data_IF_957377777604
#
_entry.id   IF_957377777604
#
_cell.length_a   1.000
_cell.length_b   1.000
_cell.length_c   1.000
_cell.angle_alpha   90.00
_cell.angle_beta   90.00
_cell.angle_gamma   90.00
#
_symmetry.space_group_name_H-M   'P 1'
#
loop_
_entity.id
_entity.type
_entity.pdbx_description
1 polymer ?
#
# COMPACT_ATOMS: atom_id res chain seq x y z
N UNK A 1 -12.60 6.41 18.81
CA UNK A 1 -12.22 6.59 20.03
C UNK A 1 -11.28 6.46 20.63
N UNK A 2 -9.98 6.91 20.21
CA UNK A 2 -8.75 6.31 20.67
C UNK A 2 -8.53 6.25 22.44
N UNK A 3 -7.52 5.09 22.49
CA UNK A 3 -7.55 4.66 24.25
C UNK A 3 -6.38 5.93 24.35
N UNK A 4 -6.60 6.42 25.56
CA UNK A 4 -5.77 6.94 25.80
C UNK A 4 -4.56 6.60 26.98
N UNK A 5 -5.48 5.44 28.08
CA UNK A 5 -4.70 5.11 29.11
C UNK A 5 -3.28 4.23 28.53
N UNK A 6 -3.45 3.65 27.44
CA UNK A 6 -1.93 2.53 27.22
C UNK A 6 -0.40 4.19 27.50
N UNK A 7 -1.17 5.14 26.25
CA UNK A 7 0.21 6.24 26.18
C UNK A 7 0.01 6.57 27.76
N UNK A 8 -0.68 7.13 28.25
CA UNK A 8 -0.63 7.48 30.09
C UNK A 8 0.15 6.62 30.73
N UNK A 9 -0.06 5.30 30.56
CA UNK A 9 0.59 4.07 31.56
C UNK A 9 2.23 4.47 30.44
N UNK A 10 2.62 4.26 29.89
CA UNK A 10 4.19 4.30 29.32
C UNK A 10 4.72 5.53 29.90
N UNK A 11 3.76 6.59 29.61
CA UNK A 11 4.64 8.57 30.10
C UNK A 11 4.97 8.22 31.64
N UNK A 12 4.04 7.79 32.72
CA UNK A 12 3.93 7.19 33.71
C UNK A 12 5.37 6.48 34.10
N UNK A 13 5.17 5.05 33.38
CA UNK A 13 6.23 4.41 33.50
C UNK A 13 7.62 5.35 33.22
N UNK A 14 7.79 5.55 32.29
CA UNK A 14 8.63 6.32 31.89
C UNK A 14 9.47 7.50 32.84
N UNK A 15 8.31 8.37 33.25
CA UNK A 15 8.44 9.13 34.41
C UNK A 15 9.64 8.60 36.05
N UNK A 16 9.01 7.44 36.24
CA UNK A 16 9.20 6.20 37.05
C UNK A 16 10.90 6.22 37.06
N UNK A 17 11.30 5.77 35.72
CA UNK A 17 12.57 5.02 35.24
C UNK A 17 13.82 6.91 35.41
N UNK A 18 12.92 7.66 35.17
CA UNK A 18 13.44 9.17 35.43
C UNK A 18 13.67 9.85 36.63
N UNK A 19 13.49 9.41 37.44
CA UNK A 19 13.26 10.34 38.74
C UNK A 19 14.96 10.88 39.07
N UNK A 20 15.93 9.63 39.06
CA UNK A 20 17.18 10.38 39.21
C UNK A 20 17.88 11.05 38.05
N UNK A 21 17.67 10.86 36.95
CA UNK A 21 17.96 11.15 36.11
C UNK A 21 17.64 12.84 35.46
N UNK A 22 16.16 12.95 35.91
CA UNK A 22 15.65 14.36 35.97
C UNK A 22 16.45 15.40 36.42
N UNK A 23 16.77 14.82 37.78
CA UNK A 23 17.10 15.74 38.66
C UNK A 23 18.81 16.31 38.05
N UNK A 24 19.30 15.49 37.81
CA UNK A 24 21.23 15.46 37.39
C UNK A 24 20.82 16.47 35.97
N UNK A 25 19.92 16.20 35.43
CA UNK A 25 19.27 17.44 34.33
C UNK A 25 19.29 18.54 34.55
N UNK A 26 18.43 18.59 35.52
CA UNK A 26 17.94 20.24 36.03
C UNK A 26 18.99 20.85 36.82
N UNK A 27 20.06 20.24 37.59
CA UNK A 27 20.91 20.66 38.20
C UNK A 27 22.00 21.46 37.10
N UNK A 28 22.15 20.47 35.89
CA UNK A 28 23.26 20.81 34.60
C UNK A 28 22.38 21.85 34.38
N UNK A 29 21.38 22.09 34.02
CA UNK A 29 20.35 22.95 33.18
C UNK A 29 19.12 23.25 33.73
N UNK A 30 19.42 24.22 34.39
CA UNK A 30 18.33 24.91 35.66
C UNK A 30 16.72 25.25 34.66
N UNK A 31 16.52 24.95 33.37
CA UNK A 31 15.16 25.86 32.97
C UNK A 31 13.93 25.37 33.31
N UNK A 32 13.68 24.67 34.35
CA UNK A 32 12.22 24.81 34.65
C UNK A 32 12.08 26.00 35.63
N UNK A 33 10.92 26.20 35.01
CA UNK A 33 10.26 27.68 34.92
C UNK A 33 10.38 29.04 34.15
N UNK A 34 11.64 28.05 33.39
CA UNK A 34 11.83 29.06 32.51
C UNK A 34 11.36 29.57 30.88
N UNK A 35 11.18 30.04 30.14
CA UNK A 35 10.75 30.54 28.89
C UNK A 35 12.16 30.00 27.71
N UNK A 36 11.73 29.08 27.17
CA UNK A 36 12.73 28.59 26.29
C UNK A 36 11.67 28.82 24.71
N UNK A 37 12.24 29.59 24.06
CA UNK A 37 12.01 29.77 22.63
C UNK A 37 11.99 28.21 21.55
N UNK A 38 10.94 28.11 20.91
CA UNK A 38 9.28 28.43 20.84
C UNK A 38 8.23 27.82 22.07
N UNK A 39 8.83 27.57 23.15
CA UNK A 39 7.39 26.23 23.81
C UNK A 39 6.13 27.20 24.44
N UNK A 40 4.83 26.80 24.28
CA UNK A 40 3.98 27.43 24.74
C UNK A 40 3.90 27.68 26.39
N UNK A 41 3.05 28.42 26.63
CA UNK A 41 2.79 28.20 28.10
C UNK A 41 1.84 27.59 28.70
N UNK A 42 1.57 27.23 29.64
CA UNK A 42 2.49 27.10 31.15
C UNK A 42 4.02 26.69 31.12
N UNK A 43 4.78 27.12 31.89
CA UNK A 43 6.46 27.17 32.14
C UNK A 43 6.30 26.32 33.61
N UNK A 44 6.30 25.05 33.69
CA UNK A 44 5.88 24.25 34.77
C UNK A 44 6.79 24.48 35.78
N UNK A 45 7.58 24.45 37.11
CA UNK A 45 8.75 25.02 37.91
C UNK A 45 9.45 23.61 38.29
N UNK A 46 8.69 22.47 38.38
CA UNK A 46 8.80 21.11 38.51
C UNK A 46 9.05 20.21 37.55
N UNK A 47 9.81 18.98 37.54
CA UNK A 47 9.34 17.86 36.19
C UNK A 47 8.07 17.24 36.48
N UNK A 48 7.41 17.59 37.40
CA UNK A 48 6.39 16.48 37.43
C UNK A 48 5.24 17.40 36.67
N UNK A 49 5.22 19.07 36.94
CA UNK A 49 4.73 19.80 36.02
C UNK A 49 4.36 19.88 34.27
N UNK A 50 6.01 19.08 34.34
CA UNK A 50 6.47 19.18 32.62
C UNK A 50 5.57 17.82 32.10
N UNK A 51 5.82 17.12 33.31
CA UNK A 51 5.14 15.32 33.02
C UNK A 51 3.63 15.39 32.70
N UNK A 52 3.07 16.75 33.84
CA UNK A 52 1.33 16.48 33.49
C UNK A 52 0.85 17.66 32.80
N UNK A 53 1.80 18.16 31.81
CA UNK A 53 1.94 19.36 30.62
C UNK A 53 1.88 18.68 29.70
N UNK A 54 2.97 17.78 29.73
CA UNK A 54 2.46 16.79 28.26
C UNK A 54 1.38 15.62 28.33
N UNK A 55 1.01 14.95 29.26
CA UNK A 55 -0.05 14.38 29.10
C UNK A 55 -1.16 15.18 29.08
N UNK A 56 -1.69 16.80 29.14
CA UNK A 56 -2.46 17.44 28.68
C UNK A 56 -2.62 17.86 27.44
N UNK A 57 -1.38 18.36 26.70
CA UNK A 57 -1.02 18.29 25.28
C UNK A 57 -1.66 17.15 24.55
N UNK A 58 -1.48 15.61 25.02
CA UNK A 58 -1.73 14.79 23.99
C UNK A 58 -2.85 14.33 24.49
N UNK A 59 -3.90 14.77 25.66
CA UNK A 59 -5.12 14.52 25.81
C UNK A 59 -5.68 15.13 24.67
N UNK A 60 -5.78 16.75 25.08
CA UNK A 60 -6.37 18.07 23.68
C UNK A 60 -5.91 17.01 22.37
N UNK A 61 -4.78 16.75 22.28
CA UNK A 61 -5.00 16.08 20.93
C UNK A 61 -5.49 15.61 20.18
N UNK A 62 -5.42 14.28 21.28
CA UNK A 62 -6.50 12.78 21.00
C UNK A 62 -7.71 13.62 20.25
N UNK A 63 -8.31 14.24 21.63
CA UNK A 63 -9.66 15.16 21.83
C UNK A 63 -10.01 15.61 20.44
N UNK A 64 -8.87 16.12 19.84
CA UNK A 64 -9.37 17.45 18.62
C UNK A 64 -9.43 16.27 17.47
N UNK A 65 -8.37 15.60 17.45
CA UNK A 65 -8.47 13.89 16.67
C UNK A 65 -10.01 13.39 16.28
N UNK A 66 -10.18 12.76 17.31
CA UNK A 66 -11.20 11.97 17.39
C UNK A 66 -12.85 12.91 16.66
N UNK A 67 -12.55 14.41 17.41
CA UNK A 67 -13.45 15.50 16.83
C UNK A 67 -13.50 15.50 15.11
N UNK A 68 -12.34 16.19 14.74
CA UNK A 68 -11.88 16.67 13.51
C UNK A 68 -11.61 15.33 12.26
N UNK A 69 -11.13 14.37 12.98
CA UNK A 69 -10.51 13.67 11.75
C UNK A 69 -11.96 12.59 11.69
N UNK A 70 -12.19 12.93 10.51
CA UNK A 70 -13.57 11.60 10.27
C UNK A 70 -13.47 10.23 10.53
N UNK A 71 -14.05 9.57 11.07
CA UNK A 71 -14.11 7.95 10.75
C UNK A 71 -14.50 7.86 8.86
N UNK A 72 -15.07 8.88 8.55
CA UNK A 72 -15.79 8.39 7.04
C UNK A 72 -14.49 8.49 5.97
N UNK A 73 -13.55 7.44 6.12
CA UNK A 73 -12.68 6.87 4.88
C UNK A 73 -13.58 6.29 3.96
N UNK A 74 -13.96 7.39 3.16
CA UNK A 74 -14.58 7.13 1.58
C UNK A 74 -13.60 6.53 1.15
N UNK A 75 -13.59 5.40 1.21
CA UNK A 75 -12.74 3.99 0.20
C UNK A 75 -13.58 4.52 -1.03
N UNK A 76 -12.91 5.30 -1.83
CA UNK A 76 -13.00 5.56 -3.21
C UNK A 76 -13.13 4.35 -4.34
N UNK A 77 -13.80 4.04 -4.22
CA UNK A 77 -14.04 2.82 -5.25
C UNK A 77 -13.19 3.08 -6.34
N UNK A 78 -11.72 2.89 -6.98
CA UNK A 78 -11.81 2.83 -8.05
C UNK A 78 -12.97 2.21 -8.90
N UNK A 79 -13.73 2.71 -9.29
CA UNK A 79 -14.67 2.13 -10.23
C UNK A 79 -13.34 1.18 -11.34
N UNK A 80 -12.83 0.14 -11.01
CA UNK A 80 -12.81 0.14 -12.24
C UNK A 80 -13.31 -0.49 -12.72
N UNK A 81 -13.47 0.88 -14.33
CA UNK A 81 -13.77 0.28 -15.55
C UNK A 81 -13.34 -0.61 -16.15
N UNK A 82 -13.60 -2.02 -15.86
CA UNK A 82 -12.91 -3.22 -15.97
C UNK A 82 -13.30 -3.31 -17.80
N UNK A 83 -12.34 -2.80 -18.93
CA UNK A 83 -12.57 -2.83 -20.08
C UNK A 83 -12.66 -3.93 -20.65
N UNK A 84 -11.88 -5.46 -20.21
CA UNK A 84 -11.57 -6.62 -20.18
C UNK A 84 -12.39 -6.94 -18.76
N UNK A 85 -13.43 -8.27 -18.66
CA UNK A 85 -13.53 -9.51 -18.01
C UNK A 85 -11.82 -10.33 -17.71
N UNK A 86 -12.50 -10.69 -16.66
CA UNK A 86 -10.70 -11.74 -16.34
C UNK A 86 -10.12 -12.51 -17.36
N UNK A 87 -8.76 -12.45 -17.45
CA UNK A 87 -7.96 -13.20 -18.56
C UNK A 87 -7.65 -14.29 -18.16
N UNK A 88 -8.70 -15.67 -18.84
CA UNK A 88 -8.44 -17.05 -18.08
C UNK A 88 -7.42 -17.66 -19.42
N UNK A 89 -6.13 -18.38 -18.48
CA UNK A 89 -4.88 -18.89 -19.56
C UNK A 89 -5.08 -20.26 -19.18
N UNK A 90 -5.44 -20.90 -19.67
CA UNK A 90 -4.95 -22.48 -19.28
C UNK A 90 -4.86 -23.43 -21.04
N UNK A 91 -4.23 -24.49 -20.61
CA UNK A 91 -4.01 -25.26 -19.30
C UNK A 91 -2.59 -24.61 -18.65
N UNK A 92 -2.24 -24.80 -17.25
CA UNK A 92 -1.22 -24.05 -16.94
C UNK A 92 -0.95 -24.79 -15.72
N UNK A 93 0.39 -25.81 -16.00
CA UNK A 93 0.98 -26.29 -16.72
C UNK A 93 1.18 -26.45 -18.41
N UNK A 94 1.05 -26.48 -19.52
CA UNK A 94 1.06 -26.38 -20.54
C UNK A 94 1.89 -27.49 -21.22
N UNK A 95 1.13 -28.31 -22.61
CA UNK A 95 2.43 -28.73 -23.53
C UNK A 95 2.99 -27.74 -24.71
N UNK A 96 1.62 -28.44 -25.79
CA UNK A 96 2.46 -27.21 -27.09
C UNK A 96 0.94 -26.16 -27.51
N UNK A 97 0.67 -25.78 -26.67
CA UNK A 97 -0.89 -25.12 -26.92
C UNK A 97 -1.44 -24.57 -25.28
N UNK A 98 -1.77 -23.53 -25.19
CA UNK A 98 -2.16 -22.79 -24.34
C UNK A 98 -3.55 -21.60 -24.66
N UNK A 99 -4.62 -21.76 -24.19
CA UNK A 99 -6.12 -20.45 -24.62
C UNK A 99 -5.84 -20.04 -24.08
N UNK A 100 -5.95 -18.52 -24.59
CA UNK A 100 -6.39 -17.35 -23.53
C UNK A 100 -7.93 -17.03 -23.85
N UNK A 101 -8.95 -16.78 -22.70
CA UNK A 101 -10.17 -16.47 -22.90
C UNK A 101 -10.79 -14.71 -21.97
N UNK A 102 -10.46 -14.15 -22.81
CA UNK A 102 -11.34 -12.77 -22.47
C UNK A 102 -12.75 -12.26 -22.84
N UNK A 103 -13.22 -11.52 -22.49
CA UNK A 103 -14.82 -10.61 -22.83
C UNK A 103 -14.08 -9.00 -22.98
N UNK A 104 -14.47 -8.49 -23.85
CA UNK A 104 -14.21 -7.00 -23.81
C UNK A 104 -15.38 -6.33 -23.81
N UNK A 105 -16.10 -5.41 -22.52
CA UNK A 105 -17.34 -4.91 -22.30
C UNK A 105 -17.80 -3.53 -23.40
N UNK A 106 -16.12 -2.99 -24.21
CA UNK A 106 -16.15 -1.59 -25.53
C UNK A 106 -14.76 -1.76 -26.07
N UNK A 107 -15.17 -1.58 -27.67
CA UNK A 107 -13.68 -1.77 -27.84
C UNK A 107 -12.51 -1.03 -27.66
N UNK A 108 -11.44 -1.78 -27.18
CA UNK A 108 -10.36 -1.02 -27.23
C UNK A 108 -9.46 -1.94 -27.73
N UNK A 109 -7.96 -0.64 -27.55
CA UNK A 109 -7.05 -1.66 -28.62
C UNK A 109 -6.01 -3.07 -27.39
N UNK A 110 -5.64 -3.74 -28.26
CA UNK A 110 -5.44 -5.10 -27.54
C UNK A 110 -3.81 -5.28 -28.24
N UNK A 111 -2.72 -5.55 -27.33
CA UNK A 111 -1.42 -5.74 -27.23
C UNK A 111 -1.24 -7.56 -26.23
N UNK A 112 -1.06 -8.49 -27.30
CA UNK A 112 -0.75 -9.49 -26.63
C UNK A 112 0.81 -9.98 -26.70
N UNK A 113 1.57 -10.46 -26.00
CA UNK A 113 2.64 -10.70 -25.80
C UNK A 113 3.51 -12.03 -24.87
N UNK A 114 4.01 -12.72 -25.34
CA UNK A 114 4.59 -13.51 -24.15
C UNK A 114 6.10 -13.31 -24.11
N UNK A 115 6.49 -13.57 -22.79
CA UNK A 115 8.41 -13.03 -22.29
C UNK A 115 8.58 -14.31 -21.98
N UNK A 116 10.23 -14.78 -21.61
CA UNK A 116 10.65 -15.97 -20.69
C UNK A 116 10.97 -15.16 -19.45
N UNK A 117 11.80 -15.79 -18.63
CA UNK A 117 11.75 -15.38 -17.18
C UNK A 117 12.79 -13.96 -17.19
N UNK A 118 13.74 -14.14 -18.15
CA UNK A 118 14.48 -12.76 -18.55
C UNK A 118 13.70 -11.52 -19.05
N UNK A 119 12.27 -11.64 -19.37
CA UNK A 119 11.56 -10.17 -19.82
C UNK A 119 12.12 -10.34 -21.57
N UNK A 120 12.17 -11.27 -21.87
CA UNK A 120 12.83 -10.86 -23.37
C UNK A 120 11.24 -11.57 -24.09
N UNK A 121 11.33 -10.62 -25.13
CA UNK A 121 10.02 -10.83 -25.64
C UNK A 121 9.86 -12.04 -26.84
N UNK A 122 9.49 -13.27 -26.57
CA UNK A 122 9.32 -14.26 -27.64
C UNK A 122 8.56 -14.38 -28.65
N UNK A 123 7.07 -13.81 -28.34
CA UNK A 123 6.48 -13.79 -29.38
C UNK A 123 5.62 -12.82 -29.08
N UNK A 124 4.89 -12.21 -30.41
CA UNK A 124 3.97 -10.89 -30.33
C UNK A 124 2.83 -11.88 -31.17
N UNK A 125 1.32 -11.48 -30.66
CA UNK A 125 0.24 -12.22 -31.08
C UNK A 125 -0.72 -11.54 -31.17
N UNK A 126 -0.43 -10.05 -31.39
CA UNK A 126 -1.49 -8.87 -31.84
C UNK A 126 -1.34 -7.75 -31.49
N UNK A 127 -1.31 -6.95 -31.99
CA UNK A 127 -1.48 -5.18 -31.70
C UNK A 127 -2.41 -4.60 -32.57
N UNK A 128 -3.45 -3.68 -31.96
CA UNK A 128 -4.65 -3.09 -32.50
C UNK A 128 -6.09 -3.22 -32.14
N UNK A 129 -6.90 -2.50 -32.38
CA UNK A 129 -8.12 -2.23 -31.78
C UNK A 129 -9.29 -3.51 -32.13
N UNK A 130 -9.62 -3.39 -31.30
CA UNK A 130 -10.85 -4.70 -31.16
C UNK A 130 -12.06 -4.32 -30.76
N UNK A 131 -13.02 -5.08 -31.00
CA UNK A 131 -14.49 -4.47 -31.03
C UNK A 131 -14.98 -5.29 -29.23
N UNK A 132 -16.03 -5.04 -28.96
CA UNK A 132 -16.76 -5.53 -27.78
C UNK A 132 -17.29 -6.54 -27.84
N UNK A 133 -16.72 -7.49 -27.20
CA UNK A 133 -17.12 -8.92 -27.59
C UNK A 133 -16.21 -10.53 -26.67
N UNK A 134 -16.69 -11.55 -27.01
CA UNK A 134 -15.99 -13.08 -26.58
C UNK A 134 -14.58 -12.86 -27.34
N UNK A 135 -13.35 -13.33 -26.74
CA UNK A 135 -12.37 -14.05 -27.54
C UNK A 135 -12.18 -15.11 -27.19
N UNK A 136 -11.49 -16.00 -28.04
CA UNK A 136 -10.92 -17.17 -27.56
C UNK A 136 -9.84 -17.42 -28.47
N UNK A 137 -8.54 -17.25 -28.31
CA UNK A 137 -7.46 -17.74 -28.68
C UNK A 137 -6.52 -18.52 -28.28
N UNK A 138 -6.17 -19.76 -29.60
CA UNK A 138 -5.13 -20.83 -29.40
C UNK A 138 -3.75 -20.21 -28.87
N UNK A 139 -3.03 -20.33 -29.17
CA UNK A 139 -1.51 -20.01 -28.70
C UNK A 139 -0.81 -21.43 -28.88
N UNK A 140 0.20 -21.81 -30.08
CA UNK A 140 0.85 -22.57 -30.56
C UNK A 140 2.05 -22.41 -29.67
N UNK A 141 2.98 -23.41 -28.62
CA UNK A 141 4.09 -22.93 -28.11
C UNK A 141 4.99 -24.18 -28.70
N UNK A 142 4.64 -24.89 -29.78
CA UNK A 142 5.56 -25.87 -29.94
C UNK A 142 7.40 -25.18 -30.02
N UNK A 143 7.50 -24.63 -30.63
CA UNK A 143 8.52 -23.80 -30.83
C UNK A 143 9.45 -22.92 -29.49
N UNK A 144 8.81 -23.42 -28.51
CA UNK A 144 9.44 -22.87 -26.55
C UNK A 144 10.15 -24.03 -26.06
N UNK A 145 10.66 -24.06 -25.73
CA UNK A 145 11.55 -24.79 -24.69
C UNK A 145 10.89 -25.15 -23.34
N UNK A 146 11.12 -25.86 -22.53
CA UNK A 146 10.15 -26.70 -21.39
C UNK A 146 10.93 -25.20 -20.40
N UNK A 147 10.12 -24.18 -19.62
CA UNK A 147 10.39 -23.47 -19.12
C UNK A 147 9.44 -22.25 -18.08
N UNK A 148 9.77 -21.45 -18.27
CA UNK A 148 8.51 -20.34 -17.09
C UNK A 148 8.49 -19.23 -18.31
N UNK A 149 7.02 -19.12 -18.75
CA UNK A 149 6.83 -18.10 -19.89
C UNK A 149 5.31 -17.40 -18.40
N UNK A 150 5.69 -16.21 -19.25
CA UNK A 150 4.45 -14.94 -18.95
C UNK A 150 3.43 -14.25 -20.06
N UNK A 151 2.26 -14.48 -20.40
CA UNK A 151 1.36 -14.08 -21.36
C UNK A 151 1.28 -12.19 -20.42
N UNK A 152 1.42 -11.69 -21.57
CA UNK A 152 1.34 -10.17 -21.03
C UNK A 152 -0.05 -9.68 -22.05
N UNK A 153 -0.76 -9.19 -21.52
CA UNK A 153 -2.07 -9.05 -22.53
C UNK A 153 -2.37 -7.18 -21.80
N UNK A 154 -2.65 -6.54 -22.87
CA UNK A 154 -2.51 -4.99 -22.36
C UNK A 154 -3.80 -4.79 -23.20
N UNK A 155 -4.82 -3.66 -22.24
CA UNK A 155 -5.96 -3.29 -22.75
C UNK A 155 -5.92 -1.95 -22.98
N UNK A 156 -5.53 -1.20 -23.50
CA UNK A 156 -5.52 0.22 -23.64
C UNK A 156 -4.26 0.64 -22.73
N UNK A 157 -4.35 0.84 -21.55
CA UNK A 157 -3.33 1.31 -20.61
C UNK A 157 -3.39 0.26 -19.13
N UNK A 158 -4.22 -1.09 -19.14
CA UNK A 158 -4.10 -1.94 -18.14
C UNK A 158 -3.59 -2.97 -18.57
N UNK A 159 -2.64 -3.38 -17.51
CA UNK A 159 -1.63 -4.31 -18.35
C UNK A 159 -1.88 -6.11 -17.14
N UNK A 160 -2.26 -7.00 -17.81
CA UNK A 160 -2.35 -7.97 -17.30
C UNK A 160 -1.06 -9.18 -17.73
N UNK A 161 -0.28 -9.70 -16.38
CA UNK A 161 0.49 -10.48 -16.82
C UNK A 161 -0.15 -11.70 -15.67
N UNK A 162 0.45 -12.94 -16.77
CA UNK A 162 -0.25 -14.75 -15.69
C UNK A 162 1.45 -14.99 -16.38
N UNK A 163 1.77 -15.83 -14.78
CA UNK A 163 2.87 -16.96 -15.26
C UNK A 163 2.24 -18.17 -16.11
N UNK A 164 2.94 -18.67 -16.46
CA UNK A 164 2.79 -19.92 -17.47
C UNK A 164 4.03 -20.58 -17.46
N UNK A 165 3.61 -22.16 -17.19
CA UNK A 165 4.75 -23.02 -16.38
C UNK A 165 4.79 -24.36 -18.17
N UNK A 166 5.43 -24.21 -19.11
CA UNK A 166 5.54 -25.52 -19.86
C UNK A 166 6.70 -26.41 -19.62
N UNK A 167 5.79 -27.90 -19.87
CA UNK A 167 6.60 -28.87 -19.58
C UNK A 167 7.78 -29.47 -20.62
#
# INVERSE_FOLDING_TARGET
MLDKQRIFGIIDSVAILLQDAQKRNFERWPVLGIYLYPNPEPHPETFEGEHEKLKDFINRRIDWLDANISNNCTKTAVVENKLASKFEIFPNPFYDEVSLTFYLHKPANIKKQMVNSLGEVIQIMGFGAQPAGEYIQRISTHELLAGIYFLQVQVNVQKYNQKLVKY
#
